data_IF_406529684710
#
_entry.id   IF_406529684710
#
_cell.length_a   1.000
_cell.length_b   1.000
_cell.length_c   1.000
_cell.angle_alpha   90.00
_cell.angle_beta   90.00
_cell.angle_gamma   90.00
#
_symmetry.space_group_name_H-M   'P 1'
#
loop_
_entity.id
_entity.type
_entity.pdbx_description
1 polymer ?
#
# COMPACT_ATOMS: atom_id res chain seq x y z
N UNK A 1 60.01 21.33 -26.14
CA UNK A 1 59.60 20.75 -25.49
C UNK A 1 58.98 21.81 -23.99
N UNK A 2 57.72 22.27 -24.09
CA UNK A 2 56.73 22.95 -23.53
C UNK A 2 55.24 23.25 -23.99
N UNK A 3 54.59 22.73 -23.22
CA UNK A 3 52.68 22.68 -23.07
C UNK A 3 52.56 23.91 -23.13
N UNK A 4 51.56 24.21 -23.43
CA UNK A 4 50.75 25.59 -23.51
C UNK A 4 49.39 24.87 -24.01
N UNK A 5 48.46 24.10 -23.28
CA UNK A 5 47.07 24.04 -23.59
C UNK A 5 46.49 25.32 -23.18
N UNK A 6 46.02 26.24 -24.30
CA UNK A 6 45.17 27.52 -24.42
C UNK A 6 43.87 26.89 -24.39
N UNK A 7 42.92 26.14 -23.38
CA UNK A 7 41.77 26.59 -23.02
C UNK A 7 41.07 27.86 -24.01
N UNK A 8 40.31 27.45 -25.11
CA UNK A 8 39.02 28.52 -25.47
C UNK A 8 37.75 27.76 -25.43
N UNK A 9 37.26 28.49 -24.49
CA UNK A 9 35.75 28.62 -24.32
C UNK A 9 35.18 28.97 -25.72
N UNK A 10 34.05 27.97 -26.02
CA UNK A 10 32.97 28.31 -27.20
C UNK A 10 31.82 27.56 -26.62
N UNK A 11 30.73 28.32 -26.81
CA UNK A 11 29.07 28.27 -26.97
C UNK A 11 28.46 26.92 -25.97
N UNK A 12 28.11 27.74 -25.08
CA UNK A 12 26.84 27.65 -23.98
C UNK A 12 25.55 27.85 -25.62
N UNK A 13 24.60 26.64 -25.70
CA UNK A 13 23.29 26.73 -26.00
C UNK A 13 22.47 25.57 -25.67
N UNK A 14 21.59 25.78 -24.73
CA UNK A 14 20.31 25.34 -24.73
C UNK A 14 20.31 23.85 -24.35
N UNK A 15 19.29 23.16 -23.66
CA UNK A 15 18.36 23.58 -22.68
C UNK A 15 17.59 22.70 -23.42
N UNK A 16 17.76 21.01 -23.60
CA UNK A 16 16.47 20.18 -23.99
C UNK A 16 15.58 20.31 -22.61
N UNK A 17 14.86 21.09 -21.92
CA UNK A 17 13.86 20.36 -20.71
C UNK A 17 13.11 19.46 -21.69
N UNK A 18 13.47 18.34 -21.53
CA UNK A 18 12.77 16.94 -21.76
C UNK A 18 11.80 17.53 -21.38
N UNK A 19 10.49 17.70 -22.52
CA UNK A 19 9.26 18.51 -22.27
C UNK A 19 8.71 17.24 -21.21
N UNK A 20 8.17 17.53 -20.37
CA UNK A 20 7.90 16.71 -19.32
C UNK A 20 6.52 15.91 -20.45
N UNK A 21 6.56 14.70 -20.53
CA UNK A 21 5.44 13.84 -20.99
C UNK A 21 4.81 13.38 -19.33
N UNK A 22 3.17 13.29 -19.76
CA UNK A 22 2.70 13.43 -18.82
C UNK A 22 2.89 12.13 -17.72
N UNK A 23 3.83 11.84 -16.44
CA UNK A 23 3.67 10.97 -15.58
C UNK A 23 2.16 10.32 -15.35
N UNK A 24 1.98 9.53 -15.89
CA UNK A 24 0.58 8.58 -15.87
C UNK A 24 0.60 8.26 -14.39
N UNK A 25 -0.01 9.17 -13.40
CA UNK A 25 0.23 8.75 -12.11
C UNK A 25 -0.11 7.59 -11.89
N UNK A 26 0.08 6.91 -10.65
CA UNK A 26 0.24 5.36 -10.44
C UNK A 26 0.79 4.76 -11.66
N UNK A 27 1.45 5.07 -12.83
CA UNK A 27 1.79 3.90 -13.40
C UNK A 27 3.40 3.11 -13.41
N UNK A 28 4.17 3.38 -12.60
CA UNK A 28 5.47 2.92 -12.50
C UNK A 28 5.19 1.26 -12.01
N UNK A 29 5.80 0.39 -12.58
CA UNK A 29 6.14 -0.99 -12.00
C UNK A 29 6.44 -1.13 -10.47
N UNK A 30 6.78 0.10 -9.81
CA UNK A 30 7.42 0.03 -8.74
C UNK A 30 6.76 0.00 -7.55
N UNK A 31 5.81 0.76 -8.21
CA UNK A 31 4.14 1.01 -7.50
C UNK A 31 3.09 0.73 -7.46
N UNK A 32 2.33 -0.36 -8.72
CA UNK A 32 2.03 -1.79 -9.02
C UNK A 32 2.34 -2.53 -7.55
N UNK A 33 3.50 -3.46 -7.61
CA UNK A 33 4.27 -3.91 -6.78
C UNK A 33 3.91 -3.88 -5.55
N UNK A 34 4.48 -2.53 -5.10
CA UNK A 34 4.13 -2.07 -3.48
C UNK A 34 2.81 -2.45 -3.40
N UNK A 35 1.38 -1.95 -3.92
CA UNK A 35 0.44 -1.86 -3.90
C UNK A 35 0.02 -3.74 -3.90
N UNK A 36 0.37 -4.40 -4.94
CA UNK A 36 0.41 -5.83 -4.38
C UNK A 36 0.78 -6.31 -3.20
N UNK A 37 1.93 -6.04 -2.68
CA UNK A 37 2.45 -6.57 -1.69
C UNK A 37 1.70 -6.01 -0.35
N UNK A 38 1.67 -4.67 -0.13
CA UNK A 38 1.19 -4.52 0.91
C UNK A 38 -0.43 -4.71 0.97
N UNK A 39 -1.31 -4.52 -0.19
CA UNK A 39 -2.29 -5.40 -0.64
C UNK A 39 -2.87 -6.94 0.13
N UNK A 40 -1.55 -7.82 -0.21
CA UNK A 40 -1.67 -9.02 0.10
C UNK A 40 -1.59 -8.97 1.83
N UNK A 41 0.09 -8.67 1.94
CA UNK A 41 -0.16 -8.53 3.44
C UNK A 41 -1.46 -8.15 4.80
N UNK A 42 -2.16 -6.93 3.99
CA UNK A 42 -3.13 -6.31 4.79
C UNK A 42 -4.16 -7.46 4.14
N UNK A 43 -4.80 -7.81 3.47
CA UNK A 43 -5.60 -8.97 3.42
C UNK A 43 -5.27 -9.77 3.71
N UNK A 44 -4.20 -10.84 4.28
CA UNK A 44 -3.26 -11.83 5.38
C UNK A 44 -3.82 -11.39 7.05
N UNK A 45 -3.26 -10.37 6.97
CA UNK A 45 -3.72 -9.91 8.84
C UNK A 45 -5.03 -9.31 8.55
N UNK A 46 -6.38 -8.97 7.48
CA UNK A 46 -7.57 -9.14 8.30
C UNK A 46 -8.22 -10.17 7.99
N UNK A 47 -7.66 -11.19 7.53
CA UNK A 47 -8.52 -12.95 6.96
C UNK A 47 -7.74 -13.18 8.59
N UNK A 48 -6.62 -13.19 9.39
CA UNK A 48 -6.28 -13.82 10.93
C UNK A 48 -6.95 -13.02 11.36
N UNK A 49 -7.15 -12.13 11.72
CA UNK A 49 -7.68 -11.12 12.47
C UNK A 49 -9.44 -11.63 12.88
N UNK A 50 -10.25 -11.61 11.56
CA UNK A 50 -11.21 -12.54 10.67
C UNK A 50 -11.92 -13.43 12.00
N UNK A 51 -10.84 -14.70 11.84
CA UNK A 51 -10.38 -16.17 12.27
C UNK A 51 -10.51 -16.16 13.90
N UNK A 52 -10.16 -14.81 14.01
CA UNK A 52 -9.81 -14.59 15.85
C UNK A 52 -10.92 -14.04 16.75
N UNK A 53 -11.74 -13.58 15.40
CA UNK A 53 -12.90 -12.65 15.58
C UNK A 53 -14.09 -14.34 16.08
N UNK A 54 -13.68 -14.52 15.13
CA UNK A 54 -14.78 -15.73 15.21
C UNK A 54 -14.38 -16.82 16.49
N UNK A 55 -13.56 -17.45 16.65
CA UNK A 55 -12.81 -17.81 17.57
C UNK A 55 -13.18 -17.57 19.27
N UNK A 56 -13.30 -16.31 19.16
CA UNK A 56 -13.43 -15.10 20.37
C UNK A 56 -15.39 -15.06 20.47
N UNK A 57 -15.56 -15.22 19.44
CA UNK A 57 -17.13 -15.52 19.49
C UNK A 57 -17.74 -16.76 20.01
N UNK A 58 -16.86 -18.22 19.69
CA UNK A 58 -17.37 -18.79 19.95
C UNK A 58 -16.82 -19.48 21.42
N UNK A 59 -15.46 -19.11 21.69
CA UNK A 59 -14.90 -19.08 23.05
C UNK A 59 -14.27 -17.80 24.01
N UNK A 60 -15.16 -17.29 25.11
CA UNK A 60 -14.44 -15.87 24.94
C UNK A 60 -13.52 -15.75 25.55
N UNK A 61 -12.68 -17.04 26.51
CA UNK A 61 -11.71 -17.41 26.65
C UNK A 61 -10.32 -17.33 25.43
N UNK A 62 -10.91 -16.89 24.27
CA UNK A 62 -9.71 -17.60 23.37
C UNK A 62 -8.44 -16.84 23.41
N UNK A 63 -7.59 -16.78 23.51
CA UNK A 63 -6.36 -15.78 23.29
C UNK A 63 -5.80 -15.66 22.23
N UNK A 64 -6.02 -14.36 21.25
CA UNK A 64 -5.50 -14.11 19.86
C UNK A 64 -4.33 -14.48 19.78
N UNK A 65 -3.73 -14.55 18.74
CA UNK A 65 -2.32 -14.60 18.09
C UNK A 65 -1.46 -13.72 18.31
N UNK A 66 -1.90 -12.79 17.81
CA UNK A 66 -1.58 -11.39 18.04
C UNK A 66 -1.47 -10.41 18.99
N UNK A 67 -1.83 -11.24 20.28
CA UNK A 67 -1.69 -10.46 22.19
C UNK A 67 -0.72 -11.37 21.96
N UNK A 68 0.20 -10.15 22.77
CA UNK A 68 1.58 -10.59 23.19
C UNK A 68 1.63 -10.54 24.88
N UNK A 69 1.07 -9.76 25.02
CA UNK A 69 1.04 -9.18 26.89
C UNK A 69 -0.66 -8.48 27.11
N UNK A 70 -0.51 -8.54 28.62
CA UNK A 70 -2.00 -8.01 28.98
C UNK A 70 -2.00 -6.67 28.71
N UNK A 71 -0.79 -5.58 28.37
CA UNK A 71 -1.09 -4.21 27.69
C UNK A 71 -1.05 -4.20 26.06
N UNK A 72 -0.44 -4.99 25.06
CA UNK A 72 -0.76 -5.58 23.94
C UNK A 72 -1.39 -6.68 23.81
N UNK A 73 -2.80 -6.28 23.98
CA UNK A 73 -3.63 -7.63 24.30
C UNK A 73 -4.65 -7.39 22.78
N UNK A 74 -4.77 -8.23 21.45
CA UNK A 74 -5.69 -8.42 20.59
C UNK A 74 -7.12 -8.20 21.00
N UNK A 75 -7.35 -9.34 21.87
CA UNK A 75 -8.46 -9.44 22.78
C UNK A 75 -9.06 -8.57 23.27
N UNK A 76 -8.24 -7.36 24.14
CA UNK A 76 -8.98 -6.34 24.88
C UNK A 76 -9.36 -5.47 23.85
N UNK A 77 -8.78 -5.11 22.65
CA UNK A 77 -9.23 -4.61 21.38
C UNK A 77 -10.26 -4.77 20.84
N UNK A 78 -10.17 -6.10 20.08
CA UNK A 78 -11.17 -6.72 19.95
C UNK A 78 -12.55 -6.77 20.32
N UNK A 79 -12.73 -6.99 21.43
CA UNK A 79 -13.97 -6.39 22.29
C UNK A 79 -14.37 -5.05 22.27
N UNK A 80 -13.91 -4.29 22.14
CA UNK A 80 -13.84 -3.14 22.06
C UNK A 80 -14.65 -2.23 21.19
N UNK A 81 -15.74 -1.05 21.32
CA UNK A 81 -16.79 -0.61 20.49
C UNK A 81 -15.70 0.10 18.97
N UNK A 82 -14.71 0.20 19.33
CA UNK A 82 -13.81 0.87 17.83
C UNK A 82 -13.51 -0.54 16.75
N UNK A 83 -13.67 -1.60 17.22
CA UNK A 83 -13.37 -2.93 16.25
C UNK A 83 -15.01 -2.81 15.65
N UNK A 84 -15.73 -2.62 15.60
CA UNK A 84 -16.45 -2.15 14.48
C UNK A 84 -17.15 -0.99 13.62
N UNK A 85 -17.14 -1.25 12.47
CA UNK A 85 -17.44 0.25 11.89
C UNK A 85 -18.98 0.12 11.16
N UNK A 86 -19.69 1.23 10.74
CA UNK A 86 -20.96 0.57 10.12
C UNK A 86 -21.82 -0.30 10.56
N UNK A 87 -21.54 -1.29 11.78
CA UNK A 87 -22.47 -2.48 12.22
C UNK A 87 -21.60 -3.43 12.41
N UNK A 88 -20.57 -3.48 11.30
CA UNK A 88 -19.83 -4.44 10.75
C UNK A 88 -18.44 -4.73 11.97
N UNK A 89 -17.67 -5.86 12.15
CA UNK A 89 -16.08 -5.64 12.38
C UNK A 89 -15.14 -5.20 11.55
N UNK A 90 -14.67 -4.40 11.95
CA UNK A 90 -13.45 -3.38 11.08
C UNK A 90 -12.69 -4.39 10.20
N UNK A 91 -12.15 -5.98 10.72
CA UNK A 91 -11.60 -6.81 10.18
C UNK A 91 -12.80 -7.08 8.48
N UNK A 92 -13.53 -7.34 8.59
CA UNK A 92 -14.51 -7.34 7.31
C UNK A 92 -14.31 -6.25 6.39
N UNK A 93 -14.50 -5.12 6.61
CA UNK A 93 -14.39 -4.18 5.97
C UNK A 93 -12.41 -4.33 5.33
N UNK A 94 -11.42 -4.25 5.83
CA UNK A 94 -10.43 -5.04 5.61
C UNK A 94 -10.35 -5.59 4.59
N UNK A 95 -10.86 -7.24 4.42
CA UNK A 95 -10.84 -7.73 3.15
C UNK A 95 -11.15 -7.45 2.19
N UNK A 96 -12.39 -6.38 2.26
CA UNK A 96 -12.98 -5.77 0.93
C UNK A 96 -11.66 -4.81 0.36
N UNK A 97 -11.17 -3.54 1.27
CA UNK A 97 -10.37 -2.91 0.94
C UNK A 97 -9.48 -3.24 0.38
N UNK A 98 -8.51 -3.93 1.33
CA UNK A 98 -7.25 -5.10 0.71
C UNK A 98 -7.33 -5.63 -1.05
N UNK A 99 -8.51 -6.71 -1.19
CA UNK A 99 -8.93 -7.10 -2.32
C UNK A 99 -9.19 -5.88 -3.43
N UNK A 100 -9.41 -4.86 -3.16
CA UNK A 100 -9.83 -4.06 -4.19
C UNK A 100 -8.25 -2.95 -4.59
N UNK A 101 -7.61 -2.94 -3.17
CA UNK A 101 -5.86 -2.45 -3.48
C UNK A 101 -5.50 -3.97 -4.74
N UNK A 102 -5.49 -4.97 -4.12
CA UNK A 102 -5.02 -6.18 -5.23
C UNK A 102 -5.09 -5.84 -6.39
N UNK A 103 -6.53 -5.37 -6.75
CA UNK A 103 -6.83 -5.65 -8.04
C UNK A 103 -6.45 -4.51 -9.00
N UNK A 104 -6.36 -3.46 -8.08
CA UNK A 104 -5.58 -1.63 -9.04
C UNK A 104 -4.64 -2.12 -9.01
N UNK A 105 -2.98 -2.78 -8.20
CA UNK A 105 -2.12 -2.78 -8.46
C UNK A 105 -1.92 -3.80 -9.44
N UNK A 106 -2.87 -5.07 -9.55
CA UNK A 106 -2.71 -5.96 -10.62
C UNK A 106 -3.29 -5.23 -12.01
N UNK A 107 -4.09 -4.45 -12.38
CA UNK A 107 -4.28 -3.54 -13.31
C UNK A 107 -3.56 -3.04 -13.78
N UNK A 108 -2.46 -2.63 -12.84
CA UNK A 108 -1.13 -1.14 -13.08
C UNK A 108 -0.09 -2.48 -14.02
N UNK A 109 -0.24 -4.03 -13.13
CA UNK A 109 1.24 -4.48 -13.93
C UNK A 109 0.23 -4.81 -15.30
N UNK A 110 -1.06 -4.94 -15.54
CA UNK A 110 -1.68 -5.13 -16.53
C UNK A 110 -1.26 -4.10 -17.72
N UNK A 111 -0.75 -2.81 -17.16
CA UNK A 111 -0.47 -2.06 -18.02
C UNK A 111 -1.76 -1.15 -18.31
N UNK A 112 -2.84 -0.99 -17.23
CA UNK A 112 -4.16 -0.28 -17.53
C UNK A 112 -3.38 0.95 -16.96
N UNK A 113 -3.96 1.86 -18.04
CA UNK A 113 -4.05 3.47 -17.09
C UNK A 113 -5.58 4.23 -16.36
N UNK A 114 -5.42 4.44 -15.60
CA UNK A 114 -6.55 5.04 -14.91
C UNK A 114 -6.62 6.64 -15.31
N UNK A 115 -7.60 7.26 -15.21
CA UNK A 115 -8.32 8.64 -15.45
C UNK A 115 -7.04 9.45 -14.20
N UNK A 116 -6.83 10.73 -14.06
CA UNK A 116 -6.08 11.41 -12.91
C UNK A 116 -7.38 11.55 -11.39
N UNK A 117 -8.80 11.56 -11.75
CA UNK A 117 -9.43 11.25 -11.03
C UNK A 117 -9.59 10.31 -9.85
N UNK A 118 -8.92 9.36 -10.36
CA UNK A 118 -8.69 7.67 -9.48
C UNK A 118 -7.81 8.12 -8.08
N UNK A 119 -7.05 8.84 -8.91
CA UNK A 119 -5.82 9.47 -7.88
C UNK A 119 -5.28 10.39 -6.95
N UNK A 120 -6.78 11.00 -6.66
CA UNK A 120 -7.38 12.54 -6.07
C UNK A 120 -8.81 12.40 -5.12
#
# INVERSE_FOLDING_TARGET
>A
MSKTTTASDSASSTGGDGAGAPRSAGGSLGFALLLVITGAAGLLAAWVITIDKFKLLEDPNFTPGCSLNPVVSCGNIMKSEQASAFGFPNPMLGLAAYAIVICVGMSLLGRASFPRWYWL
#
